data_IF_407649148847
#
_entry.id   IF_407649148847
#
_cell.length_a   1.000
_cell.length_b   1.000
_cell.length_c   1.000
_cell.angle_alpha   90.00
_cell.angle_beta   90.00
_cell.angle_gamma   90.00
#
_symmetry.space_group_name_H-M   'P 1'
#
loop_
_entity.id
_entity.type
_entity.pdbx_description
1 polymer ?
#
# COMPACT_ATOMS: atom_id res chain seq x y z
N UNK A 1 33.96 1.05 1.97
CA UNK A 1 32.59 1.12 1.06
C UNK A 1 32.28 0.50 -0.01
N UNK A 2 31.00 -0.10 -0.22
CA UNK A 2 30.50 -1.55 -1.02
C UNK A 2 31.13 -2.83 0.14
N UNK A 3 29.98 -3.24 0.46
CA UNK A 3 29.39 -4.56 -0.11
C UNK A 3 28.22 -5.19 1.41
N UNK A 4 27.39 -4.17 2.01
CA UNK A 4 26.61 -3.95 2.89
C UNK A 4 24.97 -4.69 2.09
N UNK A 5 25.02 -4.30 0.60
CA UNK A 5 23.76 -4.65 0.07
C UNK A 5 24.14 -6.33 -0.39
N UNK A 6 24.52 -7.34 -0.07
CA UNK A 6 24.67 -8.78 -0.46
C UNK A 6 24.21 -9.50 1.04
N UNK A 7 24.55 -9.38 2.06
CA UNK A 7 24.11 -9.71 3.05
C UNK A 7 22.80 -10.36 3.42
N UNK A 8 21.76 -9.26 3.00
CA UNK A 8 20.09 -9.35 2.52
C UNK A 8 19.72 -10.70 1.38
N UNK A 9 20.28 -10.85 0.68
CA UNK A 9 20.15 -11.16 -0.57
C UNK A 9 20.49 -12.62 -0.58
N UNK A 10 21.32 -12.71 -0.09
CA UNK A 10 22.32 -14.30 0.30
C UNK A 10 21.32 -14.77 1.47
N UNK A 11 21.14 -14.21 1.87
CA UNK A 11 20.15 -15.29 3.07
C UNK A 11 18.77 -15.72 3.02
N UNK A 12 17.94 -15.03 2.22
CA UNK A 12 16.97 -15.13 1.48
C UNK A 12 16.94 -16.67 0.83
N UNK A 13 18.10 -16.51 -0.30
CA UNK A 13 18.26 -17.59 -1.54
C UNK A 13 18.61 -19.06 -0.58
N UNK A 14 18.92 -19.17 0.87
CA UNK A 14 19.94 -20.55 1.26
C UNK A 14 18.85 -21.30 2.13
N UNK A 15 17.91 -20.53 1.95
CA UNK A 15 16.20 -21.21 2.52
C UNK A 15 14.87 -21.50 1.64
N UNK A 16 14.88 -20.68 0.81
CA UNK A 16 14.11 -20.51 -0.42
C UNK A 16 13.81 -21.38 -1.49
N UNK A 17 13.06 -22.92 -1.24
CA UNK A 17 12.78 -23.63 -2.76
C UNK A 17 12.31 -22.62 -3.91
N UNK A 18 12.90 -23.11 -5.03
CA UNK A 18 12.47 -22.38 -6.26
C UNK A 18 11.16 -21.78 -6.68
N UNK A 19 10.14 -22.81 -6.09
CA UNK A 19 8.47 -22.66 -6.06
C UNK A 19 8.74 -21.66 -5.50
N UNK A 20 8.82 -21.40 -4.53
CA UNK A 20 8.87 -19.64 -3.09
C UNK A 20 8.89 -18.93 -4.23
N UNK A 21 10.20 -19.02 -4.58
CA UNK A 21 11.05 -17.98 -5.39
C UNK A 21 10.06 -16.98 -6.29
N UNK A 22 9.50 -18.18 -7.20
CA UNK A 22 8.80 -17.93 -8.35
C UNK A 22 7.09 -17.39 -8.24
N UNK A 23 6.79 -17.70 -6.73
CA UNK A 23 5.70 -17.25 -6.05
C UNK A 23 5.35 -16.01 -5.42
N UNK A 24 6.84 -15.38 -5.15
CA UNK A 24 7.26 -14.28 -4.46
C UNK A 24 7.23 -13.37 -6.03
N UNK A 25 7.95 -13.24 -6.85
CA UNK A 25 7.90 -12.64 -8.10
C UNK A 25 6.60 -12.66 -8.85
N UNK A 26 5.75 -13.71 -8.80
CA UNK A 26 4.83 -13.75 -8.93
C UNK A 26 3.72 -12.34 -8.47
N UNK A 27 4.02 -12.52 -7.33
CA UNK A 27 3.20 -11.90 -6.32
C UNK A 27 3.27 -10.62 -6.39
N UNK A 28 4.66 -10.37 -6.78
CA UNK A 28 5.28 -8.76 -7.17
C UNK A 28 4.69 -7.92 -8.47
N UNK A 29 4.58 -8.95 -9.34
CA UNK A 29 4.21 -8.69 -10.78
C UNK A 29 2.55 -8.41 -10.58
N UNK A 30 2.41 -9.17 -9.92
CA UNK A 30 0.50 -8.77 -9.63
C UNK A 30 0.00 -8.11 -8.81
N UNK A 31 0.97 -7.45 -8.15
CA UNK A 31 0.95 -6.31 -7.37
C UNK A 31 0.58 -5.06 -8.14
N UNK A 32 1.91 -4.91 -9.36
CA UNK A 32 1.87 -4.17 -10.40
C UNK A 32 1.19 -3.92 -11.28
N UNK A 33 0.41 -5.12 -11.65
CA UNK A 33 -1.31 -5.09 -12.45
C UNK A 33 -1.81 -4.57 -12.23
N UNK A 34 -2.00 -5.49 -10.57
CA UNK A 34 -3.36 -4.10 -10.02
C UNK A 34 -3.59 -3.40 -9.78
N UNK A 35 -2.14 -2.70 -9.79
CA UNK A 35 -2.13 -0.96 -9.52
C UNK A 35 -2.68 -0.76 -10.96
N UNK A 36 -2.11 -0.97 -12.53
CA UNK A 36 -2.42 -0.56 -13.38
C UNK A 36 -4.17 -0.90 -13.74
N UNK A 37 -4.73 -1.63 -13.24
CA UNK A 37 -6.25 -2.28 -13.37
C UNK A 37 -6.53 -1.24 -12.66
N UNK A 38 -6.37 -0.97 -11.31
CA UNK A 38 -7.46 0.05 -10.70
C UNK A 38 -7.04 1.59 -10.85
N UNK A 39 -5.66 1.63 -11.23
CA UNK A 39 -5.49 3.28 -12.00
C UNK A 39 -6.74 3.03 -13.06
N UNK A 40 -6.59 2.72 -14.16
CA UNK A 40 -7.63 2.35 -15.13
C UNK A 40 -8.66 2.36 -14.74
N UNK A 41 -9.06 1.60 -14.41
CA UNK A 41 -10.87 1.59 -13.26
C UNK A 41 -11.08 2.63 -12.65
N UNK A 42 -10.38 3.22 -12.07
CA UNK A 42 -10.42 4.66 -11.23
C UNK A 42 -10.04 5.88 -12.47
N UNK A 43 -9.67 6.03 -13.33
CA UNK A 43 -10.12 7.14 -14.49
C UNK A 43 -11.27 6.53 -15.18
N UNK A 44 -11.67 5.65 -15.24
CA UNK A 44 -13.28 5.45 -16.07
C UNK A 44 -13.95 5.71 -14.93
N UNK A 45 -14.34 4.97 -13.94
CA UNK A 45 -15.40 5.63 -12.95
C UNK A 45 -15.01 7.08 -12.65
N UNK A 46 -14.22 7.68 -12.54
CA UNK A 46 -14.22 9.01 -12.39
C UNK A 46 -14.97 9.78 -13.72
N UNK A 47 -14.27 9.38 -14.72
CA UNK A 47 -14.93 10.27 -16.01
C UNK A 47 -16.56 9.78 -15.72
N UNK A 48 -16.83 8.41 -15.37
CA UNK A 48 -18.06 8.33 -15.60
C UNK A 48 -19.21 9.22 -14.33
N UNK A 49 -18.78 9.03 -13.48
CA UNK A 49 -19.29 9.68 -12.19
C UNK A 49 -19.32 11.20 -12.00
N UNK A 50 -18.20 11.74 -12.54
CA UNK A 50 -17.49 13.04 -12.29
C UNK A 50 -17.27 14.01 -13.35
N UNK A 51 -18.88 14.48 -13.77
CA UNK A 51 -17.99 15.31 -14.87
C UNK A 51 -17.01 16.37 -14.81
N UNK A 52 -16.96 16.74 -13.87
CA UNK A 52 -15.55 17.47 -13.19
C UNK A 52 -14.36 17.22 -13.21
N UNK A 53 -13.99 15.49 -14.10
CA UNK A 53 -13.10 14.92 -13.87
C UNK A 53 -12.29 15.44 -15.29
N UNK A 54 -13.00 15.43 -16.09
CA UNK A 54 -12.72 15.70 -17.86
C UNK A 54 -12.49 16.88 -18.00
N UNK A 55 -12.48 18.06 -17.02
CA UNK A 55 -11.61 19.58 -17.02
C UNK A 55 -11.01 19.71 -16.38
N UNK A 56 -10.23 18.30 -15.63
CA UNK A 56 -8.64 18.80 -14.60
C UNK A 56 -7.69 18.37 -15.68
N UNK A 57 -6.65 19.20 -15.44
CA UNK A 57 -5.57 18.60 -16.14
C UNK A 57 -4.92 17.56 -16.47
N UNK A 58 -3.60 17.46 -16.92
CA UNK A 58 -3.28 16.22 -16.57
C UNK A 58 -2.54 15.75 -15.60
N UNK A 59 -1.94 16.79 -15.00
CA UNK A 59 -1.37 16.40 -13.69
C UNK A 59 -2.32 16.18 -12.27
N UNK A 60 -3.64 16.37 -11.97
CA UNK A 60 -4.79 16.56 -11.44
C UNK A 60 -5.24 14.92 -11.22
N UNK A 61 -5.41 14.58 -12.57
CA UNK A 61 -6.00 13.25 -13.33
C UNK A 61 -5.13 12.11 -12.80
N UNK A 62 -3.40 12.27 -12.99
CA UNK A 62 -2.44 11.29 -12.77
C UNK A 62 -2.58 11.66 -11.05
N UNK A 63 -2.92 13.00 -10.30
CA UNK A 63 -3.38 12.28 -8.60
C UNK A 63 -4.07 12.21 -8.29
N UNK A 64 -5.06 12.45 -8.97
CA UNK A 64 -6.58 11.68 -8.86
C UNK A 64 -6.70 10.08 -9.00
N UNK A 65 -5.98 9.76 -9.63
CA UNK A 65 -6.03 8.22 -10.21
C UNK A 65 -4.79 7.63 -9.23
N UNK A 66 -3.73 8.13 -8.96
CA UNK A 66 -2.82 7.27 -8.28
C UNK A 66 -3.60 7.38 -6.42
N UNK A 67 -4.68 8.29 -6.17
CA UNK A 67 -5.20 8.48 -4.93
C UNK A 67 -6.29 7.41 -4.78
N UNK A 68 -6.43 7.09 -6.17
CA UNK A 68 -7.41 5.86 -6.43
C UNK A 68 -6.52 4.38 -5.94
N UNK A 69 -5.61 4.12 -6.76
CA UNK A 69 -4.85 2.55 -6.04
C UNK A 69 -4.18 2.66 -5.06
N UNK A 70 -4.06 3.72 -4.82
CA UNK A 70 -3.18 3.48 -3.03
C UNK A 70 -4.60 3.46 -1.95
N UNK A 71 -5.65 3.74 -2.43
CA UNK A 71 -6.82 3.56 -1.53
C UNK A 71 -7.31 1.65 -1.33
N UNK A 72 -7.14 1.84 -2.61
CA UNK A 72 -7.65 0.44 -2.93
C UNK A 72 -6.48 -0.78 -2.02
N UNK A 73 -5.39 -0.68 -2.26
CA UNK A 73 -3.87 -1.30 -1.81
C UNK A 73 -4.28 -0.94 -0.26
N UNK A 74 -4.60 0.43 0.40
CA UNK A 74 -4.71 0.10 1.99
C UNK A 74 -6.03 -0.41 2.27
N UNK A 75 -7.11 -0.43 1.71
CA UNK A 75 -8.14 -1.51 2.15
C UNK A 75 -8.02 -2.97 1.97
N UNK A 76 -6.82 -3.29 0.45
CA UNK A 76 -6.11 -4.75 0.52
C UNK A 76 -5.73 -5.17 1.66
N UNK A 77 -4.93 -4.57 2.10
CA UNK A 77 -3.52 -4.68 3.49
C UNK A 77 -4.50 -4.83 4.49
N UNK A 78 -5.24 -3.94 5.11
CA UNK A 78 -6.15 -3.48 6.38
C UNK A 78 -6.80 -4.89 6.06
N UNK A 79 -7.68 -5.35 5.05
CA UNK A 79 -8.45 -6.23 5.23
C UNK A 79 -7.99 -7.89 5.42
N UNK A 80 -6.49 -7.83 4.71
CA UNK A 80 -5.76 -9.04 4.91
C UNK A 80 -5.29 -9.00 5.92
N UNK A 81 -4.82 -8.45 6.88
CA UNK A 81 -3.63 -8.15 7.56
C UNK A 81 -5.20 -8.71 8.97
N UNK A 82 -6.68 -8.10 8.65
CA UNK A 82 -7.46 -7.99 10.01
C UNK A 82 -7.58 -9.99 9.94
N UNK A 83 -7.69 -10.40 8.41
CA UNK A 83 -8.16 -11.48 8.30
C UNK A 83 -6.88 -12.74 8.58
N UNK A 84 -5.85 -12.23 8.61
CA UNK A 84 -4.31 -13.20 8.74
C UNK A 84 -4.43 -13.20 10.48
N UNK A 85 -4.73 -11.78 11.17
CA UNK A 85 -4.17 -11.77 12.26
C UNK A 85 -5.47 -12.10 13.76
N UNK A 86 -6.80 -11.53 12.75
CA UNK A 86 -7.96 -12.18 13.80
C UNK A 86 -8.51 -13.13 13.65
N UNK A 87 -8.85 -13.60 11.96
CA UNK A 87 -9.60 -14.64 12.14
C UNK A 87 -8.64 -15.82 11.60
N UNK A 88 -7.40 -15.84 11.04
CA UNK A 88 -6.52 -17.07 10.89
C UNK A 88 -5.58 -17.80 12.50
N UNK A 89 -5.51 -18.68 11.73
CA UNK A 89 -4.46 -19.24 13.28
C UNK A 89 -3.23 -19.46 12.91
N UNK A 90 -2.63 -18.95 11.79
CA UNK A 90 -1.67 -18.33 11.37
C UNK A 90 -0.61 -17.90 12.46
N UNK A 91 -0.94 -16.81 12.60
CA UNK A 91 -0.26 -15.72 13.95
C UNK A 91 -0.67 -16.33 15.41
N UNK A 92 -1.69 -16.84 15.83
CA UNK A 92 -2.78 -16.94 16.88
C UNK A 92 -1.24 -17.66 17.87
N UNK A 93 -1.25 -17.02 18.86
CA UNK A 93 -0.21 -17.26 20.21
C UNK A 93 -0.23 -18.62 20.55
N UNK A 94 -1.36 -19.67 20.76
CA UNK A 94 -1.63 -20.78 21.10
C UNK A 94 -1.63 -21.66 20.43
N UNK A 95 -1.07 -21.68 18.43
CA UNK A 95 -1.42 -23.08 18.03
C UNK A 95 -0.24 -23.41 17.38
N UNK A 96 1.03 -22.55 17.56
CA UNK A 96 2.11 -23.43 16.95
C UNK A 96 3.64 -23.27 17.95
N UNK A 97 4.31 -24.12 18.39
CA UNK A 97 5.60 -24.27 19.75
C UNK A 97 6.87 -22.66 18.62
N UNK A 98 6.59 -22.66 17.56
CA UNK A 98 6.92 -21.26 17.08
C UNK A 98 6.81 -19.92 17.29
N UNK A 99 7.87 -19.08 17.55
CA UNK A 99 7.59 -17.21 17.50
C UNK A 99 7.25 -16.75 16.50
N UNK A 100 6.10 -16.42 16.95
CA UNK A 100 5.13 -15.52 15.46
C UNK A 100 5.70 -14.98 14.76
N UNK A 101 7.23 -14.33 14.87
CA UNK A 101 8.10 -13.37 13.65
C UNK A 101 8.08 -14.95 12.69
N UNK A 102 8.54 -16.36 12.85
CA UNK A 102 8.92 -16.92 12.20
C UNK A 102 7.80 -17.80 11.55
N UNK A 103 6.46 -17.18 11.05
CA UNK A 103 5.56 -17.80 10.46
C UNK A 103 5.55 -16.89 9.45
N UNK A 104 4.68 -17.81 8.13
CA UNK A 104 4.57 -17.14 7.55
C UNK A 104 3.22 -18.55 7.21
N UNK A 105 2.63 -17.94 5.66
CA UNK A 105 1.50 -18.93 4.96
C UNK A 105 1.88 -18.06 3.40
N UNK A 106 1.74 -18.99 2.75
CA UNK A 106 1.42 -18.46 1.50
C UNK A 106 0.77 -17.22 0.94
N UNK A 107 -0.70 -16.72 1.94
CA UNK A 107 -1.19 -15.94 1.70
C UNK A 107 -0.45 -14.58 2.49
N UNK A 108 0.14 -14.63 3.54
CA UNK A 108 1.09 -12.89 4.26
C UNK A 108 2.02 -13.09 2.87
N UNK A 109 2.48 -13.90 2.66
CA UNK A 109 3.88 -13.88 1.46
C UNK A 109 3.27 -13.02 0.41
N UNK A 110 1.57 -14.22 -0.40
CA UNK A 110 1.84 -13.09 -1.62
C UNK A 110 1.14 -11.61 -1.21
N UNK A 111 0.34 -11.19 -0.16
CA UNK A 111 0.07 -10.33 0.03
C UNK A 111 1.39 -9.23 0.26
N UNK A 112 2.41 -9.47 1.11
CA UNK A 112 3.40 -8.62 0.99
C UNK A 112 4.10 -8.88 -0.41
N UNK A 113 4.10 -9.64 -1.01
CA UNK A 113 4.90 -9.66 -3.00
C UNK A 113 4.07 -8.65 -3.18
N UNK A 114 2.80 -8.48 -3.02
CA UNK A 114 1.80 -7.65 -3.77
C UNK A 114 1.77 -6.10 -3.43
N UNK A 115 1.87 -6.00 -2.09
CA UNK A 115 2.74 -4.73 -1.18
C UNK A 115 3.89 -4.01 -2.39
N UNK A 116 4.99 -4.98 -2.33
CA UNK A 116 5.78 -4.77 -2.88
C UNK A 116 5.81 -4.52 -3.84
N UNK A 117 5.09 -4.83 -5.26
CA UNK A 117 4.68 -4.69 -6.63
C UNK A 117 3.97 -2.66 -6.55
N UNK A 118 2.82 -2.85 -5.11
CA UNK A 118 2.60 -1.72 -5.30
C UNK A 118 3.42 -0.38 -4.88
N UNK A 119 4.43 -0.43 -3.67
CA UNK A 119 5.33 0.30 -3.47
C UNK A 119 6.46 0.86 -4.40
N UNK A 120 6.89 -0.45 -5.44
CA UNK A 120 7.71 -0.03 -6.68
C UNK A 120 6.71 0.60 -7.62
N UNK A 121 5.35 0.64 -8.01
CA UNK A 121 4.86 1.50 -8.97
C UNK A 121 4.57 2.94 -8.47
N UNK A 122 3.92 3.00 -7.01
CA UNK A 122 3.99 4.37 -6.43
C UNK A 122 5.34 5.43 -6.61
N UNK A 123 6.37 4.65 -5.99
CA UNK A 123 7.78 5.51 -5.77
C UNK A 123 7.79 5.29 -7.82
N UNK A 124 7.98 4.89 -8.69
CA UNK A 124 8.03 4.96 -10.09
C UNK A 124 6.91 5.87 -10.61
N UNK A 125 5.81 5.93 -10.13
CA UNK A 125 4.84 7.46 -10.79
C UNK A 125 5.63 8.69 -9.74
N UNK A 126 6.07 8.50 -8.64
CA UNK A 126 6.80 10.23 -8.27
C UNK A 126 7.70 10.11 -8.66
N UNK A 127 8.57 9.45 -9.02
CA UNK A 127 9.76 9.79 -9.24
C UNK A 127 9.71 10.36 -11.04
N UNK A 128 8.59 9.39 -11.55
CA UNK A 128 8.32 10.49 -13.12
C UNK A 128 7.51 11.50 -13.45
N UNK A 129 6.94 11.68 -12.19
CA UNK A 129 5.87 13.05 -12.51
C UNK A 129 5.89 13.92 -11.43
N UNK A 130 7.42 13.99 -10.33
CA UNK A 130 8.07 15.02 -9.71
C UNK A 130 8.11 16.36 -10.74
N UNK A 131 7.45 17.83 -9.81
CA UNK A 131 7.60 17.62 -8.95
C UNK A 131 5.46 17.66 -8.68
N UNK A 132 5.19 17.65 -10.00
CA UNK A 132 3.14 18.11 -10.13
C UNK A 132 2.92 16.30 -9.44
N UNK A 133 3.16 15.85 -8.62
CA UNK A 133 2.76 14.72 -8.17
C UNK A 133 2.71 14.35 -6.49
N UNK A 134 3.53 15.60 -6.28
CA UNK A 134 4.41 15.37 -4.57
C UNK A 134 4.16 16.45 -3.83
N UNK A 135 3.63 16.82 -3.45
CA UNK A 135 3.77 17.89 -2.18
C UNK A 135 4.15 17.03 -0.85
N UNK A 136 3.85 17.33 0.34
CA UNK A 136 4.46 17.33 1.92
C UNK A 136 3.74 15.69 2.12
N UNK A 137 2.85 15.52 1.79
CA UNK A 137 2.13 14.52 2.17
C UNK A 137 2.61 13.16 1.43
N UNK A 138 3.50 13.30 0.07
CA UNK A 138 4.54 12.07 -0.43
C UNK A 138 6.04 12.45 0.25
N UNK A 139 6.64 13.03 0.91
CA UNK A 139 7.46 13.15 1.98
C UNK A 139 7.32 12.55 2.85
N UNK A 140 6.16 13.01 3.73
CA UNK A 140 5.63 12.27 4.64
C UNK A 140 5.29 10.64 4.34
N UNK A 141 4.84 10.31 3.55
CA UNK A 141 4.44 9.13 2.93
C UNK A 141 5.56 8.30 3.36
N UNK A 142 6.90 8.48 2.33
CA UNK A 142 8.36 8.32 1.78
C UNK A 142 9.09 8.10 3.49
N UNK A 143 8.83 9.31 4.46
CA UNK A 143 9.58 8.91 5.55
C UNK A 143 8.91 7.87 6.81
N UNK A 144 7.50 7.80 6.56
CA UNK A 144 6.76 6.84 7.02
C UNK A 144 7.01 5.22 6.51
N UNK A 145 7.23 5.29 5.81
CA UNK A 145 7.86 3.85 4.90
C UNK A 145 9.58 3.25 5.33
N UNK A 146 10.58 4.77 5.38
CA UNK A 146 11.71 4.44 5.98
C UNK A 146 11.43 4.64 7.35
N UNK A 147 10.81 4.98 8.42
CA UNK A 147 10.23 5.05 10.13
C UNK A 147 10.15 3.16 9.77
N UNK A 148 9.25 2.69 9.42
CA UNK A 148 8.91 1.64 9.86
C UNK A 148 10.05 0.31 9.31
N UNK A 149 10.82 0.82 7.89
CA UNK A 149 11.49 -0.24 7.02
C UNK A 149 13.17 -0.50 8.40
N UNK A 150 13.33 0.70 8.84
CA UNK A 150 13.91 1.01 10.13
C UNK A 150 13.69 0.41 11.41
N UNK A 151 12.80 0.84 11.78
CA UNK A 151 12.19 0.17 12.85
C UNK A 151 12.04 -1.46 12.85
N UNK A 152 11.51 -2.15 11.84
CA UNK A 152 11.78 -3.61 11.77
C UNK A 152 13.30 -3.74 11.68
N UNK A 153 14.07 -2.98 11.11
CA UNK A 153 15.43 -3.53 10.95
C UNK A 153 16.05 -3.71 11.95
N UNK A 154 15.98 -2.42 12.80
CA UNK A 154 16.58 -2.51 14.02
C UNK A 154 15.97 -3.17 15.19
N UNK A 155 14.65 -3.60 15.28
CA UNK A 155 14.05 -3.88 16.86
C UNK A 155 14.23 -5.50 15.90
N UNK A 156 14.63 -5.98 15.15
CA UNK A 156 14.71 -7.86 14.69
C UNK A 156 15.32 -8.53 15.87
N UNK A 157 16.01 -7.84 16.94
CA UNK A 157 16.73 -8.54 18.32
C UNK A 157 15.69 -8.58 19.42
N UNK A 158 14.95 -7.99 19.68
CA UNK A 158 13.74 -7.62 20.67
C UNK A 158 12.29 -8.34 20.73
N UNK A 159 12.47 -10.03 20.93
CA UNK A 159 11.29 -10.93 20.20
C UNK A 159 9.99 -10.89 21.41
N UNK A 160 9.92 -9.99 21.78
CA UNK A 160 8.53 -10.07 22.65
C UNK A 160 7.37 -8.40 22.28
N UNK A 161 8.37 -7.39 22.24
CA UNK A 161 7.69 -6.28 21.90
C UNK A 161 7.14 -5.71 20.67
N UNK A 162 7.92 -6.38 19.69
CA UNK A 162 7.75 -6.24 18.00
C UNK A 162 6.77 -6.84 18.17
N UNK A 163 6.03 -8.17 18.67
CA UNK A 163 4.74 -8.95 17.84
C UNK A 163 3.37 -7.75 18.07
N UNK A 164 2.98 -7.13 19.70
CA UNK A 164 2.33 -6.54 19.76
C UNK A 164 2.20 -5.14 18.68
N UNK A 165 3.37 -4.33 18.86
CA UNK A 165 3.36 -3.13 18.08
C UNK A 165 3.47 -3.46 16.61
N UNK A 166 4.24 -4.23 15.79
CA UNK A 166 3.97 -4.64 14.77
C UNK A 166 2.52 -5.20 14.00
N UNK A 167 1.83 -5.84 15.23
CA UNK A 167 0.41 -6.31 14.97
C UNK A 167 -0.41 -5.13 14.59
N UNK A 168 -0.40 -4.22 15.49
CA UNK A 168 -0.98 -2.88 15.60
C UNK A 168 -0.62 -1.96 14.40
N UNK A 169 0.73 -2.13 13.80
CA UNK A 169 0.74 -1.36 13.08
C UNK A 169 0.59 -1.53 11.33
N UNK A 170 0.53 -2.82 11.35
CA UNK A 170 -0.23 -3.85 9.97
C UNK A 170 -1.03 -3.34 9.75
N UNK A 171 -2.35 -3.17 11.24
CA UNK A 171 -4.03 -2.99 11.12
C UNK A 171 -4.42 -1.46 10.62
N UNK A 172 -3.47 -1.04 11.61
CA UNK A 172 -3.64 0.43 11.86
C UNK A 172 -2.91 1.66 10.75
N UNK A 173 -1.64 1.16 10.20
CA UNK A 173 -1.11 1.71 9.53
C UNK A 173 -2.05 2.00 8.10
N UNK A 174 -2.12 0.80 7.09
CA UNK A 174 -2.86 0.78 6.27
C UNK A 174 -4.52 1.34 6.55
N UNK A 175 -4.92 1.01 7.76
CA UNK A 175 -6.84 1.40 7.71
C UNK A 175 -6.61 2.76 8.44
N UNK A 176 -5.83 3.53 8.98
CA UNK A 176 -5.72 4.97 8.99
C UNK A 176 -5.65 5.49 7.41
N UNK A 177 -4.38 4.77 6.97
CA UNK A 177 -4.17 5.61 5.45
C UNK A 177 -5.30 5.43 4.50
N UNK A 178 -6.46 4.25 4.38
CA UNK A 178 -7.54 3.89 3.63
C UNK A 178 -8.27 4.82 4.09
N UNK A 179 -8.86 5.47 5.48
CA UNK A 179 -9.57 6.17 5.93
C UNK A 179 -9.63 7.64 5.11
N UNK A 180 -7.97 8.22 5.63
CA UNK A 180 -7.51 9.10 4.99
C UNK A 180 -7.66 9.49 3.71
N UNK A 181 -7.45 8.52 2.87
CA UNK A 181 -7.62 8.83 1.18
C UNK A 181 -9.44 8.81 1.10
N UNK A 182 -9.78 8.03 1.48
CA UNK A 182 -11.65 7.98 1.51
C UNK A 182 -12.05 9.52 1.74
N UNK A 183 -11.97 10.19 2.98
CA UNK A 183 -11.98 11.49 3.38
C UNK A 183 -11.32 12.90 2.44
N UNK A 184 -10.08 12.37 1.59
CA UNK A 184 -9.83 13.20 0.43
C UNK A 184 -10.93 13.06 -0.76
N UNK A 185 -11.22 11.91 -1.13
CA UNK A 185 -12.33 11.48 -1.87
C UNK A 185 -13.77 12.26 -1.88
N UNK A 186 -14.08 12.76 -0.46
CA UNK A 186 -15.05 13.11 0.27
C UNK A 186 -15.19 14.02 0.00
N UNK A 187 -14.08 15.18 0.60
CA UNK A 187 -13.98 16.28 0.17
C UNK A 187 -13.95 16.78 -0.91
N UNK A 188 -13.18 16.21 -1.75
CA UNK A 188 -13.34 16.57 -3.38
C UNK A 188 -14.96 16.43 -3.71
N UNK A 189 -15.44 14.85 -3.84
CA UNK A 189 -17.21 14.84 -4.06
C UNK A 189 -18.00 15.79 -3.81
N UNK A 190 -17.58 16.45 -2.24
CA UNK A 190 -18.64 17.21 -1.43
C UNK A 190 -18.40 19.37 -2.30
N UNK A 191 -16.87 19.06 -2.87
CA UNK A 191 -16.54 20.47 -3.56
C UNK A 191 -17.37 20.50 -4.84
N UNK A 192 -17.27 19.10 -5.48
CA UNK A 192 -17.58 19.43 -6.89
C UNK A 192 -19.27 19.80 -6.99
N UNK A 193 -20.33 19.07 -5.85
CA UNK A 193 -21.45 19.15 -6.05
C UNK A 193 -21.82 20.47 -5.20
N UNK A 194 -21.28 21.01 -4.26
CA UNK A 194 -21.11 22.63 -4.45
C UNK A 194 -21.30 23.62 -5.48
N UNK A 195 -19.99 23.43 -6.39
CA UNK A 195 -20.18 23.92 -7.54
C UNK A 195 -20.91 24.27 -8.44
N UNK A 196 -21.56 23.03 -8.99
CA UNK A 196 -22.73 22.53 -9.59
C UNK A 196 -23.69 22.63 -9.04
N UNK A 197 -24.67 22.61 -7.60
CA UNK A 197 -25.37 23.70 -7.64
C UNK A 197 -25.26 24.79 -7.46
N UNK A 198 -24.42 25.77 -7.53
CA UNK A 198 -24.48 27.03 -7.88
C UNK A 198 -24.67 27.45 -8.83
N UNK A 199 -23.42 26.86 -10.11
CA UNK A 199 -23.61 26.57 -11.53
C UNK A 199 -25.11 26.78 -11.75
N UNK A 200 -25.96 26.11 -11.11
CA UNK A 200 -27.16 25.74 -11.49
C UNK A 200 -28.55 26.74 -11.38
N UNK A 201 -28.08 27.34 -9.68
CA UNK A 201 -28.67 28.51 -9.45
C UNK A 201 -28.93 29.74 -9.89
N UNK A 202 -27.39 30.01 -10.95
CA UNK A 202 -26.68 31.41 -11.70
C UNK A 202 -27.40 31.28 -12.75
N UNK A 203 -28.54 30.28 -12.99
CA UNK A 203 -29.15 30.03 -14.56
C UNK A 203 -30.70 30.05 -14.01
#
# INVERSE_FOLDING_TARGET
MELTSSFGLTFFYDYATPSKVVLWLASIFSGIILCVLVYTSTAILSSLLFKGYGKLSSAEKIEWNNRGFSTFHALFVSSASFYLLILSDVFNVNSHGDVVINRSSTLSDAVLGISIGYFLTDLAMILWNFPALGGLEYVARIFLFMFLFYHIGTRYVEVKEIFLFGFYTLIMVPSVLAVLNIFWFWKIAKGMVKTLTKAKHSK
#
